data_IF_618908870567
#
_entry.id   IF_618908870567
#
_cell.length_a   1.000
_cell.length_b   1.000
_cell.length_c   1.000
_cell.angle_alpha   90.00
_cell.angle_beta   90.00
_cell.angle_gamma   90.00
#
_symmetry.space_group_name_H-M   'P 1'
#
loop_
_entity.id
_entity.type
_entity.pdbx_description
1 polymer ?
#
# COMPACT_ATOMS: atom_id res chain seq x y z
N UNK A 1 -12.07 -4.18 1.05
CA UNK A 1 -11.07 -3.86 -0.06
C UNK A 1 -11.57 -2.50 -0.53
N UNK A 2 -10.20 -1.63 0.20
CA UNK A 2 -10.56 -0.54 0.36
C UNK A 2 -9.25 -0.32 -0.19
N UNK A 3 -8.03 -0.33 0.23
CA UNK A 3 -6.30 -0.11 0.19
C UNK A 3 -6.09 -0.29 -1.21
N UNK A 4 -6.30 -1.12 -2.04
CA UNK A 4 -5.94 -1.58 -3.06
C UNK A 4 -7.25 -0.29 -4.08
N UNK A 5 -8.40 -0.25 -3.86
CA UNK A 5 -8.84 0.75 -4.83
C UNK A 5 -8.57 2.15 -4.45
N UNK A 6 -7.92 2.59 -3.20
CA UNK A 6 -7.28 3.67 -2.84
C UNK A 6 -5.81 3.86 -3.61
N UNK A 7 -5.53 3.15 -3.83
CA UNK A 7 -3.73 2.43 -4.46
C UNK A 7 -3.90 2.58 -5.85
N UNK A 8 -5.12 2.37 -6.51
CA UNK A 8 -5.55 2.65 -7.75
C UNK A 8 -5.97 3.88 -7.91
N UNK A 9 -6.66 4.41 -7.51
CA UNK A 9 -7.03 5.51 -7.79
C UNK A 9 -5.85 6.53 -8.13
N UNK A 10 -5.37 6.63 -6.84
CA UNK A 10 -4.44 7.67 -6.96
C UNK A 10 -2.77 7.09 -7.99
N UNK A 11 -2.40 6.28 -7.97
CA UNK A 11 -1.06 5.94 -8.63
C UNK A 11 -1.16 4.72 -9.50
N UNK A 12 -2.29 4.30 -10.61
CA UNK A 12 -2.45 2.99 -11.17
C UNK A 12 -1.30 3.54 -12.49
N UNK A 13 -1.27 4.97 -12.64
CA UNK A 13 0.03 4.93 -13.67
C UNK A 13 0.93 4.95 -13.37
N UNK A 14 1.86 4.55 -12.26
CA UNK A 14 2.95 4.51 -11.34
C UNK A 14 3.17 2.85 -11.01
N UNK A 15 2.34 2.24 -10.83
CA UNK A 15 2.13 0.64 -10.23
C UNK A 15 2.13 -0.29 -11.78
N UNK A 16 3.27 -1.09 -11.39
CA UNK A 16 3.55 -2.09 -12.31
C UNK A 16 2.50 -3.27 -12.42
N UNK A 17 2.36 -3.71 -11.18
CA UNK A 17 1.41 -4.82 -10.71
C UNK A 17 0.98 -4.35 -9.15
N UNK A 18 -0.36 -5.34 -8.80
CA UNK A 18 -0.82 -5.29 -7.07
C UNK A 18 -1.09 -6.96 -7.02
N UNK A 19 -0.69 -7.57 -6.19
CA UNK A 19 -0.67 -8.97 -6.03
C UNK A 19 -1.75 -8.95 -5.01
N UNK A 20 -2.69 -9.40 -4.90
CA UNK A 20 -3.73 -10.03 -3.51
C UNK A 20 -3.74 -11.35 -3.40
N UNK A 21 -2.57 -11.45 -2.11
CA UNK A 21 -1.99 -13.19 -1.44
C UNK A 21 -3.44 -13.46 -0.53
N UNK A 22 -4.68 -14.21 -0.49
CA UNK A 22 -5.20 -14.54 0.37
C UNK A 22 -4.45 -15.17 1.40
N UNK A 23 -4.59 -14.41 2.72
CA UNK A 23 -3.79 -14.91 3.82
C UNK A 23 -4.81 -15.36 4.88
N UNK A 24 -4.57 -16.41 5.59
CA UNK A 24 -5.11 -16.90 6.77
C UNK A 24 -4.82 -16.47 8.19
N UNK A 25 -5.79 -16.54 8.82
CA UNK A 25 -5.93 -16.00 10.17
C UNK A 25 -5.94 -14.70 10.29
N UNK A 26 -6.65 -13.60 9.32
CA UNK A 26 -6.90 -12.70 9.80
C UNK A 26 -5.53 -11.86 9.11
N UNK A 27 -4.77 -12.17 8.98
CA UNK A 27 -3.55 -11.56 8.48
C UNK A 27 -3.57 -10.73 7.54
N UNK A 28 -3.11 -9.28 7.76
CA UNK A 28 -3.24 -8.03 6.43
C UNK A 28 -2.07 -7.46 6.90
N UNK A 29 -1.19 -7.70 5.29
CA UNK A 29 -0.09 -7.15 5.35
C UNK A 29 -0.21 -6.33 4.16
N UNK A 30 0.84 -4.99 4.20
CA UNK A 30 0.94 -4.22 2.90
C UNK A 30 2.44 -4.05 2.52
N UNK A 31 2.44 -4.91 1.90
CA UNK A 31 4.40 -4.45 1.05
C UNK A 31 4.68 -3.98 -0.27
N UNK A 32 5.40 -3.13 -0.40
CA UNK A 32 5.34 -2.74 -1.42
C UNK A 32 6.81 -2.75 -1.75
N UNK A 33 7.09 -3.05 -3.21
CA UNK A 33 8.25 -4.05 -3.82
C UNK A 33 8.63 -2.58 -5.01
N UNK A 34 9.79 -1.80 -4.76
CA UNK A 34 11.04 -1.49 -5.75
C UNK A 34 12.26 -1.81 -5.87
N UNK A 35 13.04 -1.64 -7.36
CA UNK A 35 13.92 -2.16 -7.63
C UNK A 35 14.51 -3.08 -6.71
N UNK A 36 13.68 -4.31 -6.48
CA UNK A 36 14.29 -5.28 -6.19
C UNK A 36 14.53 -5.68 -4.58
N UNK A 37 14.01 -4.24 -3.77
CA UNK A 37 13.52 -4.44 -2.40
C UNK A 37 12.27 -4.54 -2.02
N UNK A 38 11.83 -5.02 -0.97
CA UNK A 38 10.51 -5.08 -0.14
C UNK A 38 10.72 -4.29 1.11
N UNK A 39 9.94 -3.70 1.16
CA UNK A 39 9.41 -2.68 2.26
C UNK A 39 7.86 -2.85 2.94
N UNK A 40 8.32 -3.52 3.71
CA UNK A 40 6.48 -3.67 4.55
C UNK A 40 6.15 -2.08 5.32
N UNK A 41 4.94 -2.03 4.61
CA UNK A 41 4.63 -0.36 4.93
C UNK A 41 3.40 -0.72 6.07
N UNK A 42 2.97 -1.84 5.98
CA UNK A 42 1.81 -1.70 7.29
C UNK A 42 1.43 -3.34 7.47
N UNK A 43 1.53 -3.65 8.61
CA UNK A 43 1.05 -4.93 9.31
C UNK A 43 -0.05 -4.88 10.28
N UNK A 44 -1.05 -5.88 10.46
CA UNK A 44 -1.87 -5.64 11.12
C UNK A 44 -1.60 -6.41 12.35
N UNK A 45 -0.66 -7.44 12.38
CA UNK A 45 0.11 -7.87 13.38
C UNK A 45 0.93 -7.35 14.21
N UNK A 46 1.82 -6.00 13.55
CA UNK A 46 2.00 -5.56 14.26
C UNK A 46 1.34 -4.50 15.23
N UNK A 47 -0.19 -4.53 14.30
CA UNK A 47 -0.86 -3.12 15.50
C UNK A 47 -2.14 -2.97 16.02
N UNK A 48 -2.44 -4.74 16.12
CA UNK A 48 -3.50 -5.57 16.48
C UNK A 48 -4.44 -5.17 16.17
N UNK A 49 -4.62 -4.31 14.45
CA UNK A 49 -5.86 -4.32 14.30
C UNK A 49 -5.81 -3.70 12.53
N UNK A 50 -7.20 -3.42 12.01
CA UNK A 50 -7.26 -3.36 10.67
C UNK A 50 -6.92 -1.52 10.43
N UNK A 51 -5.80 -1.51 9.19
CA UNK A 51 -5.81 -0.23 8.69
C UNK A 51 -6.81 0.62 8.80
N UNK A 52 -6.56 1.75 9.09
CA UNK A 52 -7.14 3.17 9.50
C UNK A 52 -7.31 3.56 8.05
N UNK A 53 -8.61 4.26 7.44
CA UNK A 53 -8.74 5.24 6.24
C UNK A 53 -7.30 6.09 5.92
N UNK A 54 -6.48 6.01 4.76
CA UNK A 54 -5.60 6.71 4.76
C UNK A 54 -4.56 6.23 4.99
N UNK A 55 -4.30 5.71 6.23
CA UNK A 55 -3.07 4.91 6.78
C UNK A 55 -1.78 4.32 6.10
N UNK A 56 -2.76 3.53 5.03
CA UNK A 56 -1.63 2.61 4.35
C UNK A 56 -0.94 3.84 3.08
N UNK A 57 -1.56 4.72 2.54
CA UNK A 57 -1.63 5.77 1.82
C UNK A 57 -0.43 6.99 2.44
N UNK A 58 -0.83 7.33 3.44
CA UNK A 58 0.25 8.05 4.28
C UNK A 58 2.15 6.90 4.08
N UNK A 59 1.43 5.85 4.36
CA UNK A 59 3.01 5.26 4.61
C UNK A 59 3.29 4.25 3.49
N UNK A 60 2.53 4.65 2.51
CA UNK A 60 3.13 4.76 0.68
C UNK A 60 3.64 6.03 0.83
N UNK A 61 2.95 6.96 0.60
CA UNK A 61 3.73 8.44 0.17
C UNK A 61 5.12 8.72 0.71
N UNK A 62 5.27 7.97 1.94
CA UNK A 62 6.28 8.87 2.63
C UNK A 62 7.38 7.60 2.31
N UNK A 63 7.16 7.08 1.00
CA UNK A 63 8.28 6.26 0.48
C UNK A 63 8.43 6.53 -1.08
N UNK A 64 7.12 7.05 -1.57
CA UNK A 64 7.95 7.36 -2.92
C UNK A 64 8.34 8.37 -3.39
N UNK A 65 9.27 8.42 -4.25
CA UNK A 65 10.31 9.55 -4.61
C UNK A 65 9.48 10.98 -4.47
N UNK A 66 10.34 11.70 -3.75
CA UNK A 66 9.97 13.02 -4.01
C UNK A 66 9.18 13.81 -5.19
N UNK A 67 8.22 14.85 -5.43
CA UNK A 67 7.58 14.62 -6.48
C UNK A 67 6.21 13.76 -7.38
N UNK A 68 6.18 12.72 -6.66
CA UNK A 68 5.57 11.44 -6.90
C UNK A 68 4.38 12.13 -7.32
N UNK A 69 3.70 12.71 -8.37
CA UNK A 69 2.02 12.87 -8.41
C UNK A 69 0.98 11.89 -8.31
N UNK A 70 0.00 12.07 -7.82
CA UNK A 70 -1.57 11.54 -7.76
C UNK A 70 -1.82 12.07 -9.17
N UNK A 71 -2.47 10.38 -9.71
CA UNK A 71 -3.33 10.73 -10.80
C UNK A 71 -4.63 11.76 -10.48
N UNK A 72 -4.77 12.61 -11.58
CA UNK A 72 -5.88 13.50 -11.77
C UNK A 72 -5.82 14.65 -10.95
N UNK A 73 -4.27 14.95 -10.26
CA UNK A 73 -4.18 16.26 -9.73
C UNK A 73 -3.03 17.36 -10.72
#
# INVERSE_FOLDING_TARGET
>A
MRVTDEVMAAYQHKVSEITLIPGGGGVFDVVVERDGQRDTIYSKHETGRQANVGEVMAALEARLPAGTLRYGT
#
